data_IF_618007610976
#
_entry.id   IF_618007610976
#
_cell.length_a   1.000
_cell.length_b   1.000
_cell.length_c   1.000
_cell.angle_alpha   90.00
_cell.angle_beta   90.00
_cell.angle_gamma   90.00
#
_symmetry.space_group_name_H-M   'P 1'
#
loop_
_entity.id
_entity.type
_entity.pdbx_description
1 polymer ?
#
# COMPACT_ATOMS: atom_id res chain seq x y z
N UNK A 1 -8.45 -5.75 0.64
CA UNK A 1 -7.89 -5.36 0.36
C UNK A 1 -7.89 -3.61 -0.05
N UNK A 2 -7.01 -2.93 -0.28
CA UNK A 2 -6.65 -1.41 -0.05
C UNK A 2 -6.48 -1.45 -1.68
N UNK A 3 -7.00 -0.35 -2.29
CA UNK A 3 -6.57 -0.38 -4.31
C UNK A 3 -6.44 0.84 -3.85
N UNK A 4 -5.64 1.46 -4.98
CA UNK A 4 -5.63 2.92 -5.76
C UNK A 4 -6.50 2.88 -6.64
N UNK A 5 -7.17 4.21 -6.75
CA UNK A 5 -8.07 4.37 -8.18
C UNK A 5 -7.20 5.27 -9.11
N UNK A 6 -6.40 4.67 -10.17
CA UNK A 6 -5.75 5.69 -10.70
C UNK A 6 -6.58 6.57 -11.90
N UNK A 7 -7.05 7.35 -12.22
CA UNK A 7 -7.81 8.36 -13.07
C UNK A 7 -7.07 8.63 -14.08
N UNK A 8 -7.50 8.51 -15.60
CA UNK A 8 -7.03 9.50 -16.66
C UNK A 8 -7.83 10.29 -17.12
N UNK A 9 -7.33 11.77 -16.98
CA UNK A 9 -8.60 12.61 -16.97
C UNK A 9 -8.17 13.40 -18.98
N UNK A 10 -7.46 12.65 -18.96
CA UNK A 10 -6.65 13.35 -20.45
C UNK A 10 -7.30 12.34 -21.61
N UNK A 11 -7.35 13.18 -22.36
CA UNK A 11 -8.03 12.90 -23.44
C UNK A 11 -6.89 11.66 -24.44
N UNK A 12 -5.47 11.97 -24.14
CA UNK A 12 -4.27 11.04 -24.66
C UNK A 12 -4.35 10.00 -23.17
N UNK A 13 -4.22 9.18 -23.82
CA UNK A 13 -4.21 7.89 -23.59
C UNK A 13 -2.32 7.82 -22.08
N UNK A 14 -2.17 8.22 -21.40
CA UNK A 14 -1.01 7.87 -20.42
C UNK A 14 -0.38 6.55 -20.56
N UNK A 15 0.52 6.28 -21.26
CA UNK A 15 1.66 4.57 -21.39
C UNK A 15 2.35 4.48 -20.54
N UNK A 16 2.97 2.97 -20.02
CA UNK A 16 3.73 2.45 -19.62
C UNK A 16 3.87 3.15 -18.24
N UNK A 17 2.73 2.89 -17.52
CA UNK A 17 2.39 3.62 -16.05
C UNK A 17 3.00 2.44 -14.88
N UNK A 18 3.83 3.27 -13.98
CA UNK A 18 4.39 2.92 -13.37
C UNK A 18 3.86 3.25 -11.95
N UNK A 19 3.75 2.78 -10.37
CA UNK A 19 2.92 3.50 -9.26
C UNK A 19 4.40 3.01 -8.94
N UNK A 20 5.10 3.62 -8.05
CA UNK A 20 6.45 3.23 -7.20
C UNK A 20 5.72 3.91 -5.34
N UNK A 21 6.11 3.08 -4.19
CA UNK A 21 6.31 3.66 -3.48
C UNK A 21 8.18 4.09 -3.04
N UNK A 22 7.83 5.57 -2.70
CA UNK A 22 9.59 6.18 -2.88
C UNK A 22 10.20 6.10 -0.99
N UNK A 23 9.61 6.69 -0.36
CA UNK A 23 9.55 6.64 1.28
C UNK A 23 8.79 5.86 1.51
N UNK A 24 9.14 5.27 2.90
CA UNK A 24 8.03 4.85 3.87
C UNK A 24 8.66 5.82 5.23
N UNK A 25 7.87 6.53 5.72
CA UNK A 25 8.09 6.93 7.39
C UNK A 25 6.60 6.34 8.38
N UNK A 26 7.85 5.73 9.68
CA UNK A 26 6.91 5.61 10.64
C UNK A 26 6.37 6.96 11.25
N UNK A 27 5.52 7.04 12.34
CA UNK A 27 5.31 7.56 13.90
C UNK A 27 6.05 7.46 14.91
N UNK A 28 6.96 8.10 15.56
CA UNK A 28 7.54 7.96 16.78
C UNK A 28 7.46 8.74 17.62
N UNK A 29 6.45 8.65 18.63
CA UNK A 29 6.01 9.77 19.31
C UNK A 29 5.16 10.26 18.14
N UNK A 30 5.47 11.98 18.50
CA UNK A 30 4.88 13.18 17.13
C UNK A 30 5.21 13.14 15.93
N UNK A 31 6.56 12.55 15.75
CA UNK A 31 7.54 13.04 14.78
C UNK A 31 7.53 11.79 13.34
N UNK A 32 7.93 11.93 12.70
CA UNK A 32 7.50 10.92 11.20
C UNK A 32 8.67 10.39 11.04
N UNK A 33 9.56 9.40 11.41
CA UNK A 33 10.94 9.05 11.03
C UNK A 33 11.06 7.90 9.12
N UNK A 34 12.06 8.51 9.07
CA UNK A 34 12.07 7.67 7.45
C UNK A 34 12.79 6.66 7.61
N UNK A 35 12.08 5.11 7.40
CA UNK A 35 12.42 4.02 7.23
C UNK A 35 13.50 3.53 6.28
N UNK A 36 15.09 3.86 6.74
CA UNK A 36 16.25 3.95 5.49
C UNK A 36 16.34 2.46 5.07
N UNK A 37 15.76 1.76 6.10
CA UNK A 37 16.02 0.24 5.63
C UNK A 37 15.14 -0.35 4.58
N UNK A 38 13.74 0.86 4.23
CA UNK A 38 13.02 0.65 3.28
C UNK A 38 13.45 0.77 1.64
N UNK A 39 13.66 0.09 0.70
CA UNK A 39 13.72 0.02 -0.81
C UNK A 39 12.34 0.61 -1.59
N UNK A 40 13.19 1.67 -1.88
CA UNK A 40 12.04 1.95 -3.39
C UNK A 40 11.35 1.09 -3.89
N UNK A 41 10.42 1.32 -4.39
CA UNK A 41 9.27 -0.25 -5.13
C UNK A 41 8.31 0.06 -5.52
N UNK A 42 7.77 -0.69 -6.88
CA UNK A 42 6.90 -0.68 -7.60
C UNK A 42 5.59 -1.31 -7.14
N UNK A 43 4.33 -0.96 -6.47
CA UNK A 43 3.10 -1.60 -6.78
C UNK A 43 2.57 -2.52 -7.90
N UNK A 44 1.78 -3.32 -7.85
CA UNK A 44 1.28 -4.03 -8.30
C UNK A 44 -0.42 -3.50 -9.47
N UNK A 45 -0.42 -3.80 -10.55
CA UNK A 45 -1.98 -3.02 -11.04
C UNK A 45 -2.26 -4.41 -11.01
N UNK A 46 -4.06 -4.03 -10.26
CA UNK A 46 -5.03 -5.04 -9.88
C UNK A 46 -5.44 -5.61 -11.01
N UNK A 47 -5.45 -6.55 -11.12
CA UNK A 47 -5.95 -7.95 -11.74
C UNK A 47 -4.90 -7.84 -13.12
N UNK A 48 -3.78 -7.62 -13.33
CA UNK A 48 -2.63 -7.73 -14.20
C UNK A 48 -1.68 -8.28 -13.48
N UNK A 49 -1.17 -7.99 -12.03
CA UNK A 49 -0.20 -8.62 -11.42
C UNK A 49 0.97 -8.53 -12.01
N UNK A 50 1.48 -7.18 -12.28
CA UNK A 50 2.68 -6.42 -13.41
C UNK A 50 3.11 -5.11 -12.49
N UNK A 51 3.98 -4.46 -12.48
CA UNK A 51 4.25 -3.50 -12.33
C UNK A 51 3.86 -2.30 -13.12
N UNK A 52 4.35 -2.73 -14.59
CA UNK A 52 3.77 -1.98 -15.68
C UNK A 52 2.59 -2.04 -16.03
N UNK A 53 2.05 -0.77 -16.38
CA UNK A 53 0.85 -0.84 -17.04
C UNK A 53 0.98 -0.44 -18.14
N UNK A 54 0.48 -1.28 -19.92
CA UNK A 54 0.46 -0.66 -20.47
C UNK A 54 -0.36 0.49 -20.87
N UNK A 55 -1.47 0.97 -20.67
CA UNK A 55 -2.06 2.11 -21.15
C UNK A 55 -3.42 2.31 -19.81
N UNK A 56 -3.85 3.53 -19.03
CA UNK A 56 -5.32 4.00 -19.32
C UNK A 56 -6.16 4.65 -20.23
N UNK A 57 -7.29 3.60 -20.79
CA UNK A 57 -8.10 4.58 -21.55
C UNK A 57 -8.32 6.18 -21.43
N UNK A 58 -8.50 7.21 -22.33
CA UNK A 58 -8.81 8.22 -22.13
C UNK A 58 -10.19 8.28 -21.07
N UNK A 59 -10.30 9.12 -19.85
CA UNK A 59 -11.71 9.32 -19.52
C UNK A 59 -12.10 7.87 -18.42
N UNK A 60 -11.37 6.90 -18.21
CA UNK A 60 -11.38 5.95 -17.43
C UNK A 60 -10.49 5.75 -16.48
N UNK A 61 -10.62 4.52 -15.66
CA UNK A 61 -9.76 3.91 -14.79
C UNK A 61 -8.97 2.85 -14.21
N UNK A 62 -8.15 2.91 -13.54
CA UNK A 62 -7.50 1.07 -13.17
C UNK A 62 -7.10 1.40 -11.64
N UNK A 63 -7.12 -0.03 -11.59
CA UNK A 63 -6.53 -0.12 -9.74
C UNK A 63 -5.17 -0.78 -9.90
N UNK A 64 -4.42 -0.09 -8.38
CA UNK A 64 -3.49 -0.79 -8.49
C UNK A 64 -3.37 -1.27 -6.64
N UNK A 65 -3.26 -2.44 -6.66
CA UNK A 65 -3.21 -2.48 -5.79
C UNK A 65 -2.28 -2.19 -4.56
N UNK A 66 -2.21 -1.53 -3.56
CA UNK A 66 -1.40 -1.00 -1.96
C UNK A 66 -1.08 -1.98 -1.46
N UNK A 67 -2.07 -3.10 -0.93
CA UNK A 67 -2.03 -4.29 -0.66
C UNK A 67 -3.06 -4.72 0.68
N UNK A 68 -3.02 -6.02 1.84
CA UNK A 68 -4.30 -6.21 1.78
C UNK A 68 -3.90 -6.59 3.60
N UNK A 69 -4.91 -6.01 4.35
CA UNK A 69 -4.71 -6.91 5.42
C UNK A 69 -4.79 -8.31 6.03
N UNK A 70 -4.05 -8.90 6.64
CA UNK A 70 -4.05 -10.06 7.51
C UNK A 70 -5.53 -10.36 7.94
N UNK A 71 -5.54 -11.48 8.12
CA UNK A 71 -6.87 -12.03 9.56
C UNK A 71 -5.76 -12.78 10.21
N UNK A 72 -5.54 -11.95 11.84
CA UNK A 72 -4.61 -13.12 12.37
C UNK A 72 -4.88 -14.42 13.17
N UNK A 73 -6.27 -14.50 13.01
CA UNK A 73 -6.57 -15.80 13.10
C UNK A 73 -6.81 -16.54 11.99
N UNK A 74 -5.80 -16.88 10.89
CA UNK A 74 -6.14 -17.77 10.07
C UNK A 74 -4.65 -17.22 9.58
N UNK A 75 -3.64 -18.21 10.27
CA UNK A 75 -2.54 -18.28 10.28
C UNK A 75 -1.23 -19.36 9.44
N UNK A 76 -2.11 -19.53 8.61
CA UNK A 76 -1.69 -20.15 7.33
C UNK A 76 -1.00 -19.42 6.04
N UNK A 77 -1.52 -17.70 5.85
CA UNK A 77 -1.24 -17.35 4.79
C UNK A 77 -0.20 -16.05 5.01
N UNK A 78 0.72 -15.74 5.03
CA UNK A 78 2.05 -15.66 3.57
C UNK A 78 3.34 -16.73 3.77
N UNK A 79 3.52 -17.34 2.76
CA UNK A 79 4.70 -18.66 2.37
C UNK A 79 5.66 -18.65 2.92
N UNK A 80 5.89 -17.39 3.47
CA UNK A 80 8.18 -17.11 4.43
C UNK A 80 8.23 -16.51 5.49
N UNK A 81 6.97 -15.89 6.41
CA UNK A 81 6.88 -15.17 7.54
C UNK A 81 5.71 -15.62 8.37
N UNK A 82 5.86 -16.32 9.34
CA UNK A 82 5.12 -16.58 10.77
C UNK A 82 4.69 -15.88 11.09
N UNK A 83 3.45 -15.30 11.49
CA UNK A 83 2.90 -14.49 12.21
C UNK A 83 3.37 -15.04 13.68
N UNK A 84 4.04 -14.97 15.03
CA UNK A 84 4.68 -15.25 15.94
C UNK A 84 3.06 -15.42 16.80
N UNK A 85 3.27 -16.29 17.68
CA UNK A 85 1.86 -16.48 18.79
C UNK A 85 2.01 -14.87 19.31
N UNK A 86 2.77 -13.89 19.63
CA UNK A 86 2.99 -13.03 20.46
C UNK A 86 2.21 -11.63 19.12
N UNK A 87 2.14 -12.51 18.17
CA UNK A 87 1.52 -11.09 16.85
C UNK A 87 0.14 -11.39 16.90
N UNK A 88 -0.69 -12.41 18.11
CA UNK A 88 -1.92 -12.85 17.40
C UNK A 88 -2.78 -12.05 17.90
N UNK A 89 -4.15 -11.54 17.10
CA UNK A 89 -4.73 -10.34 17.67
C UNK A 89 -4.51 -8.93 17.20
N UNK A 90 -3.28 -8.81 16.41
CA UNK A 90 -2.87 -7.19 16.33
C UNK A 90 -3.12 -7.10 14.30
N UNK A 91 -3.57 -5.98 13.89
CA UNK A 91 -3.32 -5.74 12.53
C UNK A 91 -2.28 -5.94 11.63
N UNK A 92 -1.98 -6.51 10.42
CA UNK A 92 -0.51 -6.86 9.97
C UNK A 92 -1.93 -6.33 8.62
N UNK A 93 -1.15 -5.18 7.40
CA UNK A 93 -1.13 -5.18 6.39
C UNK A 93 0.41 -5.37 5.66
N UNK A 94 -0.16 -6.48 4.53
CA UNK A 94 0.74 -6.48 3.58
C UNK A 94 0.77 -6.24 2.28
N UNK A 95 1.96 -5.37 2.24
CA UNK A 95 1.89 -4.60 0.92
C UNK A 95 2.23 -5.21 -0.25
N UNK A 96 1.29 -5.04 -1.66
CA UNK A 96 1.46 -5.60 -2.71
C UNK A 96 2.67 -5.31 -3.64
N UNK A 97 3.77 -5.53 -3.27
CA UNK A 97 5.02 -4.91 -3.79
C UNK A 97 5.50 -5.61 -5.17
N UNK A 98 5.74 -5.73 -6.38
CA UNK A 98 6.25 -5.98 -7.43
C UNK A 98 7.01 -7.22 -7.20
N UNK A 99 8.12 -7.07 -6.06
CA UNK A 99 9.23 -8.71 -5.04
C UNK A 99 8.67 -7.99 -4.20
N UNK A 100 8.44 -9.25 -3.33
CA UNK A 100 8.16 -9.35 -1.92
C UNK A 100 10.13 -9.05 -1.15
N UNK A 101 10.36 -8.17 -0.65
CA UNK A 101 11.24 -8.33 0.20
C UNK A 101 11.52 -9.19 1.28
N UNK A 102 13.03 -9.81 1.58
CA UNK A 102 12.98 -11.29 2.55
C UNK A 102 13.16 -10.30 4.25
N UNK A 103 13.19 -9.29 3.87
CA UNK A 103 13.39 -8.21 4.83
C UNK A 103 12.17 -7.99 6.13
N UNK A 104 10.73 -8.50 5.50
CA UNK A 104 9.54 -8.27 5.88
C UNK A 104 9.16 -6.59 5.75
N UNK A 105 9.89 -6.10 5.46
CA UNK A 105 10.14 -4.77 4.80
C UNK A 105 8.38 -4.31 4.24
N UNK A 106 7.85 -5.18 3.56
CA UNK A 106 6.20 -5.40 3.46
C UNK A 106 5.17 -5.67 3.94
N UNK A 107 5.36 -5.55 5.08
CA UNK A 107 4.61 -6.16 6.08
C UNK A 107 4.65 -4.92 7.48
N UNK A 108 3.37 -4.13 7.40
CA UNK A 108 3.03 -2.73 8.09
C UNK A 108 1.97 -3.56 9.66
N UNK A 109 3.22 -3.55 10.53
CA UNK A 109 1.89 -3.80 12.03
C UNK A 109 1.50 -2.47 12.33
N UNK A 110 1.23 -2.93 13.60
CA UNK A 110 0.34 -1.86 14.14
C UNK A 110 1.21 -0.37 14.38
N UNK A 111 0.78 1.00 13.91
CA UNK A 111 1.22 2.13 13.72
C UNK A 111 0.59 2.80 12.98
N UNK A 112 1.59 4.29 12.64
CA UNK A 112 0.60 5.02 12.10
C UNK A 112 1.89 5.44 10.85
N UNK A 113 2.16 4.93 9.45
CA UNK A 113 2.85 5.59 8.58
C UNK A 113 2.15 6.50 7.49
N UNK A 114 3.21 7.06 6.93
CA UNK A 114 3.23 7.88 6.04
C UNK A 114 4.13 7.39 4.14
N UNK A 115 3.53 7.12 3.31
CA UNK A 115 4.13 6.64 2.02
C UNK A 115 4.08 8.05 1.08
N UNK A 116 5.27 8.03 0.87
CA UNK A 116 5.00 9.11 -0.98
C UNK A 116 5.25 7.85 -1.69
N UNK A 117 3.81 8.44 -2.64
CA UNK A 117 3.92 7.44 -4.03
C UNK A 117 4.26 8.70 -5.37
N UNK A 118 4.91 7.81 -5.94
CA UNK A 118 5.03 8.59 -7.51
C UNK A 118 4.64 7.72 -8.66
N UNK A 119 3.87 8.28 -9.34
CA UNK A 119 3.16 7.81 -10.45
C UNK A 119 4.55 8.41 -11.61
N UNK A 120 4.66 7.02 -12.38
CA UNK A 120 5.72 7.73 -13.35
C UNK A 120 5.00 7.08 -14.61
N UNK A 121 5.48 7.55 -15.94
CA UNK A 121 4.79 6.89 -17.42
C UNK A 121 5.25 7.97 -18.61
N UNK A 122 4.99 7.27 -19.89
CA UNK A 122 4.56 8.52 -20.78
C UNK A 122 3.59 9.04 -21.37
N UNK A 123 3.75 10.27 -21.72
CA UNK A 123 2.56 11.49 -22.04
C UNK A 123 2.02 12.27 -20.75
N UNK A 124 2.67 11.67 -20.00
CA UNK A 124 2.25 12.83 -18.53
C UNK A 124 3.25 13.12 -17.62
N UNK A 125 3.16 14.13 -16.72
CA UNK A 125 4.23 14.47 -15.92
C UNK A 125 3.81 13.66 -14.69
N UNK A 126 5.16 13.29 -13.91
CA UNK A 126 5.29 12.56 -12.98
C UNK A 126 3.90 13.18 -11.77
N UNK A 127 3.15 12.21 -11.06
CA UNK A 127 2.46 12.62 -10.03
C UNK A 127 2.36 11.98 -8.94
N UNK A 128 3.28 13.07 -7.79
CA UNK A 128 3.53 12.80 -6.64
C UNK A 128 2.22 12.77 -5.61
N UNK A 129 1.97 11.26 -4.88
CA UNK A 129 1.12 11.44 -3.67
C UNK A 129 1.57 10.85 -2.29
N UNK A 130 1.16 11.68 -1.66
CA UNK A 130 1.73 11.14 -0.04
C UNK A 130 0.36 10.65 0.61
N UNK A 131 0.28 9.32 1.40
CA UNK A 131 -0.81 8.47 2.15
C UNK A 131 -0.52 8.22 3.37
N UNK A 132 -1.30 8.68 4.10
CA UNK A 132 -1.02 8.52 5.71
C UNK A 132 -2.11 7.04 5.72
N UNK A 133 -1.64 6.03 6.90
CA UNK A 133 -1.97 4.91 6.88
C UNK A 133 -2.38 4.79 8.31
N UNK A 134 -3.07 4.39 9.23
CA UNK A 134 -3.27 4.35 10.82
C UNK A 134 -3.79 2.74 10.51
N UNK A 135 -2.86 1.99 11.18
CA UNK A 135 -3.05 0.47 11.84
C UNK A 135 -3.36 0.59 13.37
N UNK A 136 -4.38 0.26 13.80
CA UNK A 136 -4.95 0.29 15.23
C UNK A 136 -4.29 -0.39 15.88
N UNK A 137 -4.29 -1.17 16.93
CA UNK A 137 -3.58 -1.89 17.76
C UNK A 137 -5.34 -3.17 18.57
N UNK A 138 -6.02 -3.03 16.95
CA UNK A 138 -7.36 -3.47 17.33
C UNK A 138 -7.62 -4.40 16.16
N UNK A 139 -8.04 -5.56 16.54
CA UNK A 139 -8.78 -6.30 15.01
C UNK A 139 -10.43 -6.66 15.65
N UNK A 140 -10.87 -7.05 14.54
CA UNK A 140 -12.62 -7.27 14.31
C UNK A 140 -12.80 -8.31 13.23
N UNK A 141 -13.38 -9.01 13.17
CA UNK A 141 -13.75 -9.55 11.82
C UNK A 141 -15.11 -8.66 11.32
N UNK A 142 -15.39 -7.69 11.61
CA UNK A 142 -16.43 -6.32 11.07
C UNK A 142 -15.15 -5.77 10.84
N UNK A 143 -15.40 -5.27 9.44
CA UNK A 143 -15.20 -4.45 8.82
C UNK A 143 -15.75 -2.78 9.27
N UNK A 144 -16.67 -3.31 8.99
CA UNK A 144 -16.95 -1.83 9.48
C UNK A 144 -16.22 -1.28 11.28
N UNK A 145 -16.59 -1.99 11.90
CA UNK A 145 -16.04 -1.86 13.32
C UNK A 145 -14.45 -1.57 13.46
N UNK A 146 -13.67 -2.15 12.81
CA UNK A 146 -12.17 -1.98 12.44
C UNK A 146 -11.87 -0.38 11.59
N UNK A 147 -12.72 0.14 10.60
CA UNK A 147 -12.74 1.38 10.35
C UNK A 147 -13.27 2.44 11.46
N UNK A 148 -14.34 1.95 12.12
CA UNK A 148 -14.78 3.03 13.22
C UNK A 148 -13.52 3.25 14.12
N UNK A 149 -12.81 2.32 14.62
CA UNK A 149 -12.01 2.24 15.83
C UNK A 149 -10.16 2.43 14.93
N UNK A 150 -10.42 3.35 13.98
CA UNK A 150 -9.30 4.74 13.59
C UNK A 150 -8.71 3.10 12.32
N UNK A 151 -9.11 2.26 11.77
CA UNK A 151 -8.23 1.90 10.65
C UNK A 151 -8.62 2.63 9.80
N UNK A 152 -7.64 3.85 8.71
CA UNK A 152 -7.69 4.37 7.98
C UNK A 152 -6.79 4.41 6.90
N UNK A 153 -7.22 4.76 5.89
CA UNK A 153 -5.69 5.22 4.58
C UNK A 153 -6.22 6.41 4.27
N UNK A 154 -5.84 7.71 4.52
CA UNK A 154 -6.03 9.12 3.41
C UNK A 154 -4.60 9.32 2.82
N UNK A 155 -5.25 10.11 1.62
CA UNK A 155 -4.17 11.25 1.19
C UNK A 155 -4.09 12.20 1.80
N UNK A 156 -2.81 12.85 1.93
CA UNK A 156 -2.66 14.04 2.85
C UNK A 156 -1.89 15.27 1.87
N UNK A 157 -1.38 14.87 0.97
CA UNK A 157 -0.95 15.72 -0.26
C UNK A 157 -0.86 15.36 -1.53
#
# INVERSE_FOLDING_TARGET
YYRLKINSLNNIAPKKLELMITKKLQKNGDEFEEDKSFLPMSLVWSHYRTSVLEHIPPKLFKFCDFGYIIDPNYTQITTQQYITPSQQGEIVLDMDLEVRPYTGSSLLRTGVYRFELVLTGNNIKNLHKTFEINLPKYWSVSEKEMFNNGLSIKEIT
#
